data_IF_799204493016
#
_entry.id   IF_799204493016
#
_cell.length_a   1.000
_cell.length_b   1.000
_cell.length_c   1.000
_cell.angle_alpha   90.00
_cell.angle_beta   90.00
_cell.angle_gamma   90.00
#
_symmetry.space_group_name_H-M   'P 1'
#
loop_
_entity.id
_entity.type
_entity.pdbx_description
1 polymer ?
#
# COMPACT_ATOMS: atom_id res chain seq x y z
N UNK A 1 -24.36 -46.82 18.57
CA UNK A 1 -24.16 -46.52 19.68
C UNK A 1 -23.07 -45.62 20.72
N UNK A 2 -23.86 -45.08 20.78
CA UNK A 2 -23.50 -43.41 22.03
C UNK A 2 -22.41 -42.41 21.16
N UNK A 3 -23.27 -41.63 21.49
CA UNK A 3 -22.74 -40.11 22.47
C UNK A 3 -21.90 -39.37 22.20
N UNK A 4 -21.62 -38.29 21.73
CA UNK A 4 -22.29 -37.10 22.46
C UNK A 4 -21.82 -36.41 23.83
N UNK A 5 -21.13 -35.28 23.22
CA UNK A 5 -21.02 -33.96 24.45
C UNK A 5 -20.62 -32.88 23.50
N UNK A 6 -21.43 -31.81 23.62
CA UNK A 6 -21.66 -30.36 23.24
C UNK A 6 -20.74 -29.43 24.80
N UNK A 7 -19.91 -28.60 24.26
CA UNK A 7 -19.03 -27.82 25.35
C UNK A 7 -19.64 -26.64 24.69
N UNK A 8 -20.73 -25.99 25.77
CA UNK A 8 -21.26 -24.79 25.86
C UNK A 8 -19.63 -24.14 26.52
N UNK A 9 -19.34 -22.73 25.82
CA UNK A 9 -18.48 -21.62 26.35
C UNK A 9 -19.14 -20.82 26.70
N UNK A 10 -19.94 -20.60 28.01
CA UNK A 10 -20.34 -19.06 28.51
C UNK A 10 -19.23 -18.50 28.90
N UNK A 11 -19.38 -17.33 28.40
CA UNK A 11 -18.87 -15.75 28.45
C UNK A 11 -19.29 -15.60 30.05
N UNK A 12 -18.57 -14.72 31.11
CA UNK A 12 -18.56 -13.86 31.79
C UNK A 12 -18.99 -12.53 31.80
N UNK A 13 -20.16 -12.13 31.80
CA UNK A 13 -20.57 -10.56 31.99
C UNK A 13 -20.08 -9.78 32.83
N UNK A 14 -18.69 -8.79 32.55
CA UNK A 14 -18.54 -8.09 33.47
C UNK A 14 -19.01 -6.67 33.16
N UNK A 15 -20.34 -6.01 33.26
CA UNK A 15 -20.98 -4.63 33.81
C UNK A 15 -20.45 -3.94 34.19
N UNK A 16 -19.24 -3.04 34.16
CA UNK A 16 -18.88 -1.87 35.06
C UNK A 16 -19.56 -1.36 34.91
N UNK A 17 -20.82 -0.56 35.60
CA UNK A 17 -21.47 0.64 35.93
C UNK A 17 -20.40 1.92 36.64
N UNK A 18 -20.08 2.48 35.86
CA UNK A 18 -19.62 4.04 36.43
C UNK A 18 -20.55 4.61 37.09
N UNK A 19 -20.25 5.38 38.48
CA UNK A 19 -21.17 6.37 39.77
C UNK A 19 -21.50 7.12 38.50
N UNK A 20 -22.40 8.19 38.61
CA UNK A 20 -22.58 9.89 38.02
C UNK A 20 -22.02 10.31 40.11
N UNK A 21 -21.60 11.82 38.68
CA UNK A 21 -21.31 12.84 40.16
C UNK A 21 -22.83 13.54 40.88
N UNK A 22 -22.45 14.00 41.49
CA UNK A 22 -23.78 14.52 42.39
C UNK A 22 -23.91 15.92 41.79
N UNK A 23 -24.82 16.53 41.77
CA UNK A 23 -25.64 17.65 41.08
C UNK A 23 -25.82 18.81 42.14
N UNK A 24 -24.60 19.31 42.19
CA UNK A 24 -24.84 20.72 43.22
C UNK A 24 -26.02 21.48 42.78
N UNK A 25 -26.84 21.97 43.52
CA UNK A 25 -27.87 22.92 43.97
C UNK A 25 -26.82 24.39 43.82
N UNK A 26 -27.45 25.23 43.33
CA UNK A 26 -27.38 26.76 43.22
C UNK A 26 -27.99 27.63 44.52
N UNK A 27 -26.87 27.96 45.57
CA UNK A 27 -27.40 28.88 46.19
C UNK A 27 -26.69 30.44 46.41
N UNK A 28 -27.51 31.11 46.31
CA UNK A 28 -27.37 32.73 46.39
C UNK A 28 -26.75 33.04 47.53
N UNK A 29 -25.92 34.59 47.22
CA UNK A 29 -25.70 35.85 48.43
C UNK A 29 -24.63 36.20 47.45
N UNK A 30 -25.10 37.93 47.68
CA UNK A 30 -23.87 38.59 46.90
C UNK A 30 -23.25 39.04 48.15
N UNK A 31 -21.92 39.23 47.40
CA UNK A 31 -20.70 40.33 47.88
C UNK A 31 -19.80 40.47 47.01
N UNK A 32 -19.91 41.91 46.77
CA UNK A 32 -18.89 41.89 45.63
C UNK A 32 -17.05 42.14 46.61
N UNK A 33 -16.41 41.61 45.09
CA UNK A 33 -15.35 41.69 45.27
C UNK A 33 -14.29 41.85 44.56
N UNK A 34 -14.32 43.31 43.61
CA UNK A 34 -13.16 43.79 42.93
C UNK A 34 -11.79 42.57 42.24
N UNK A 35 -12.13 42.05 42.00
CA UNK A 35 -10.47 40.87 41.47
C UNK A 35 -9.89 41.71 40.28
N UNK A 36 -9.21 42.12 40.07
CA UNK A 36 -8.07 42.46 39.00
C UNK A 36 -7.84 41.38 38.38
N UNK A 37 -8.40 40.87 37.36
CA UNK A 37 -8.15 40.22 36.55
C UNK A 37 -6.72 40.77 35.33
N UNK A 38 -5.49 40.42 36.38
CA UNK A 38 -4.38 40.10 35.38
C UNK A 38 -4.25 39.48 34.27
N UNK A 39 -4.75 39.79 32.69
CA UNK A 39 -4.21 38.74 31.65
C UNK A 39 -3.34 38.78 31.40
N UNK A 40 -2.77 37.55 31.94
CA UNK A 40 -1.41 36.31 31.94
C UNK A 40 -1.64 36.23 30.14
N UNK A 41 -1.61 36.78 29.31
CA UNK A 41 -1.32 36.80 27.47
C UNK A 41 -0.29 35.68 27.91
N UNK A 42 0.01 34.23 28.08
CA UNK A 42 0.63 33.14 27.99
C UNK A 42 1.28 33.37 26.57
N UNK A 43 2.17 33.90 26.03
CA UNK A 43 2.59 33.88 25.13
C UNK A 43 3.27 31.77 24.76
N UNK A 44 1.93 30.83 24.11
CA UNK A 44 2.65 29.87 24.00
C UNK A 44 3.41 29.92 22.87
N UNK A 45 4.77 30.07 22.62
CA UNK A 45 5.79 29.82 21.97
C UNK A 45 5.17 28.37 21.52
N UNK A 46 5.08 28.37 20.53
CA UNK A 46 4.64 27.55 19.52
C UNK A 46 6.60 26.95 18.56
N UNK A 47 7.40 26.45 19.86
CA UNK A 47 8.55 25.79 19.50
C UNK A 47 8.08 25.53 17.76
N UNK A 48 8.75 26.14 16.83
CA UNK A 48 8.89 25.63 15.64
C UNK A 48 9.51 23.90 15.91
N UNK A 49 9.36 23.17 15.33
CA UNK A 49 9.90 21.95 15.10
C UNK A 49 10.68 22.23 14.04
N UNK A 50 12.10 21.88 14.34
CA UNK A 50 13.35 21.55 13.31
C UNK A 50 13.05 20.72 11.86
N UNK A 51 12.76 21.37 11.13
CA UNK A 51 12.14 20.23 9.36
C UNK A 51 13.84 18.90 10.09
N UNK A 52 13.25 17.85 10.10
CA UNK A 52 13.98 16.79 9.60
C UNK A 52 14.74 16.73 8.30
N UNK A 53 16.26 16.15 8.43
CA UNK A 53 16.55 15.97 6.93
C UNK A 53 16.66 14.89 6.54
N UNK A 54 16.11 14.14 5.46
CA UNK A 54 15.56 13.12 5.12
C UNK A 54 16.23 12.79 3.58
N UNK A 55 17.08 11.94 3.05
CA UNK A 55 17.82 11.41 1.83
C UNK A 55 17.86 10.22 2.37
N UNK A 56 18.28 9.29 0.38
CA UNK A 56 18.78 8.50 0.17
C UNK A 56 20.55 8.85 -0.16
N UNK A 57 20.96 8.01 0.88
CA UNK A 57 22.46 7.88 0.68
C UNK A 57 23.07 7.17 -0.95
N UNK A 58 24.10 7.56 -1.14
CA UNK A 58 25.09 6.61 -2.02
C UNK A 58 24.69 5.26 -2.09
N UNK A 59 24.89 4.11 -2.86
CA UNK A 59 24.66 2.81 -3.25
C UNK A 59 25.96 1.96 -3.21
N UNK A 60 25.63 0.85 -2.66
CA UNK A 60 26.60 -0.16 -2.91
C UNK A 60 26.55 -1.54 -3.72
N UNK A 61 26.86 -2.41 -4.42
CA UNK A 61 26.27 -3.49 -4.67
C UNK A 61 26.32 -4.29 -3.79
N UNK A 62 25.39 -5.31 -3.25
CA UNK A 62 25.43 -6.31 -2.76
C UNK A 62 24.70 -7.52 -3.76
N UNK A 63 25.37 -8.78 -2.71
CA UNK A 63 24.93 -10.18 -3.35
C UNK A 63 23.37 -10.15 -3.14
N UNK A 64 22.90 -10.50 -3.96
CA UNK A 64 21.57 -10.58 -4.23
C UNK A 64 20.39 -11.61 -4.32
N UNK A 65 19.01 -12.03 -4.07
CA UNK A 65 18.84 -13.10 -4.29
C UNK A 65 17.41 -12.71 -4.45
N UNK A 66 16.99 -13.47 -6.03
CA UNK A 66 15.49 -13.38 -6.73
C UNK A 66 14.49 -13.77 -6.10
N UNK A 67 14.80 -14.94 -5.19
CA UNK A 67 13.42 -15.46 -4.48
C UNK A 67 12.66 -14.34 -3.66
N UNK A 68 11.19 -14.95 -4.18
CA UNK A 68 10.35 -13.76 -4.08
C UNK A 68 9.94 -12.74 -4.48
N UNK A 69 10.98 -12.90 -5.71
CA UNK A 69 10.80 -11.48 -6.52
C UNK A 69 10.45 -11.65 -8.21
N UNK A 70 9.27 -12.25 -8.33
CA UNK A 70 9.65 -13.18 -10.30
C UNK A 70 9.68 -12.22 -10.97
N UNK A 71 8.27 -11.18 -10.76
CA UNK A 71 7.68 -10.42 -11.59
C UNK A 71 9.03 -9.34 -11.89
N UNK A 72 9.90 -9.54 -12.44
CA UNK A 72 10.69 -8.05 -12.60
C UNK A 72 12.07 -8.45 -12.47
N UNK A 73 12.51 -9.55 -12.11
CA UNK A 73 13.92 -9.50 -11.55
C UNK A 73 14.64 -10.29 -12.71
N UNK A 74 15.35 -10.01 -13.69
CA UNK A 74 15.72 -10.62 -14.75
C UNK A 74 16.86 -11.90 -13.79
N UNK A 75 16.60 -13.02 -14.58
CA UNK A 75 17.43 -13.97 -14.17
C UNK A 75 18.87 -14.26 -13.85
N UNK A 76 19.26 -13.01 -14.18
CA UNK A 76 20.89 -12.59 -14.30
C UNK A 76 21.16 -11.68 -13.35
N UNK A 77 20.70 -10.90 -12.64
CA UNK A 77 20.63 -9.92 -11.44
C UNK A 77 21.72 -10.91 -10.54
N UNK A 78 22.72 -11.02 -10.40
CA UNK A 78 23.13 -11.59 -9.23
C UNK A 78 23.26 -10.38 -8.08
N UNK A 79 23.39 -9.16 -8.14
CA UNK A 79 23.81 -8.08 -7.12
C UNK A 79 22.76 -6.71 -7.37
N UNK A 80 22.23 -6.29 -6.19
CA UNK A 80 21.55 -5.54 -5.50
C UNK A 80 22.31 -3.96 -5.35
N UNK A 81 21.68 -2.99 -5.54
CA UNK A 81 21.81 -1.84 -5.71
C UNK A 81 21.45 -1.27 -4.33
N UNK A 82 22.03 -1.45 -2.78
CA UNK A 82 21.61 -0.93 -1.86
C UNK A 82 22.31 0.24 -1.20
N UNK A 83 21.05 1.19 -0.96
CA UNK A 83 21.42 2.63 -0.38
C UNK A 83 21.02 2.87 1.23
N UNK A 84 21.57 3.41 1.70
CA UNK A 84 20.70 4.19 2.97
C UNK A 84 19.82 4.88 2.92
N UNK A 85 18.29 5.08 4.04
CA UNK A 85 17.85 5.79 3.88
C UNK A 85 18.02 6.69 5.09
N UNK A 86 18.84 8.04 5.33
CA UNK A 86 19.24 8.80 6.70
C UNK A 86 17.53 9.78 6.31
N UNK A 87 17.78 9.62 8.03
CA UNK A 87 17.09 11.05 8.94
C UNK A 87 18.30 11.32 9.85
N UNK A 88 18.29 12.57 9.46
CA UNK A 88 19.30 13.68 10.31
C UNK A 88 20.49 12.25 10.37
N UNK A 89 20.79 12.33 9.39
CA UNK A 89 22.35 11.40 9.38
C UNK A 89 22.49 10.27 9.58
N UNK A 90 21.03 9.88 10.35
CA UNK A 90 21.62 8.64 10.93
C UNK A 90 20.73 7.47 10.16
N UNK A 91 21.31 6.50 9.75
CA UNK A 91 20.82 5.58 8.99
C UNK A 91 19.21 5.04 9.65
N UNK A 92 18.17 4.70 9.19
CA UNK A 92 16.93 4.34 9.63
C UNK A 92 16.84 2.99 8.65
N UNK A 93 16.90 2.87 7.20
CA UNK A 93 16.64 1.57 6.78
C UNK A 93 17.32 1.78 5.63
N UNK A 94 17.72 0.72 4.65
CA UNK A 94 18.28 0.03 3.80
C UNK A 94 17.38 -0.20 2.28
N UNK A 95 17.47 0.53 1.42
CA UNK A 95 16.35 0.77 0.27
C UNK A 95 17.25 0.21 -0.88
N UNK A 96 16.38 -0.04 -2.21
CA UNK A 96 17.08 -0.29 -3.51
C UNK A 96 17.25 1.17 -4.14
N UNK A 97 16.54 1.95 -3.66
CA UNK A 97 16.66 3.63 -4.16
C UNK A 97 15.46 3.72 -5.07
N UNK A 98 14.56 2.53 -5.62
CA UNK A 98 13.24 2.43 -5.90
C UNK A 98 12.60 3.39 -5.12
N UNK A 99 12.03 5.06 -5.71
CA UNK A 99 11.33 5.68 -4.93
C UNK A 99 10.34 6.58 -6.13
N UNK A 100 9.35 6.79 -5.03
CA UNK A 100 8.12 7.52 -5.57
C UNK A 100 8.02 8.62 -4.88
N UNK A 101 7.52 9.80 -6.00
CA UNK A 101 6.78 11.03 -5.08
C UNK A 101 6.03 11.40 -4.70
N UNK A 102 4.99 11.12 -3.82
CA UNK A 102 3.79 11.37 -3.07
C UNK A 102 3.32 13.19 -3.20
N UNK A 103 3.94 13.79 -2.56
CA UNK A 103 3.35 15.05 -2.20
C UNK A 103 5.49 15.67 -2.00
N UNK A 104 4.94 17.05 -1.75
CA UNK A 104 6.46 17.33 -1.86
C UNK A 104 7.23 16.91 -0.03
N UNK A 105 6.27 16.70 0.56
CA UNK A 105 5.99 16.64 1.98
C UNK A 105 6.16 14.80 2.19
N UNK A 106 6.32 13.78 1.22
CA UNK A 106 6.03 12.68 1.29
C UNK A 106 6.48 11.67 0.23
N UNK A 107 7.34 10.61 0.48
CA UNK A 107 7.86 9.42 -0.64
C UNK A 107 7.24 8.53 -0.36
N UNK A 108 7.51 7.66 -1.51
CA UNK A 108 8.03 6.21 -1.14
C UNK A 108 8.73 5.72 -1.23
N UNK A 109 9.09 4.81 -0.60
CA UNK A 109 11.07 4.01 -1.28
C UNK A 109 10.18 2.58 -1.23
N UNK A 110 11.27 1.57 -2.02
CA UNK A 110 11.21 0.15 -1.81
C UNK A 110 12.69 -0.41 -0.74
N UNK A 111 12.46 -0.99 0.14
CA UNK A 111 13.12 -1.22 1.24
C UNK A 111 13.79 -2.76 1.20
N UNK A 112 15.39 -2.82 1.16
CA UNK A 112 16.05 -3.81 1.03
C UNK A 112 16.52 -4.56 2.10
N UNK A 113 15.88 -5.72 2.14
CA UNK A 113 15.96 -6.58 3.09
C UNK A 113 17.54 -7.35 3.56
N UNK A 114 17.93 -7.23 4.23
CA UNK A 114 19.35 -8.34 4.56
C UNK A 114 18.88 -9.46 5.27
N UNK A 115 18.90 -11.20 4.80
CA UNK A 115 18.32 -12.32 5.11
C UNK A 115 19.75 -12.98 5.10
N UNK A 116 19.49 -13.77 6.22
CA UNK A 116 21.01 -14.82 6.39
C UNK A 116 20.04 -16.43 5.64
N UNK A 117 20.64 -16.72 5.04
CA UNK A 117 20.03 -17.88 4.43
C UNK A 117 21.04 -19.12 4.67
N UNK A 118 21.89 -18.98 5.55
CA UNK A 118 22.60 -20.24 6.43
C UNK A 118 21.66 -21.58 6.80
N UNK A 119 22.17 -22.69 5.94
CA UNK A 119 21.57 -23.75 6.60
C UNK A 119 21.60 -24.29 8.11
N UNK A 120 20.69 -24.99 9.14
CA UNK A 120 21.34 -25.64 10.45
C UNK A 120 22.42 -26.38 9.72
N UNK A 121 23.44 -26.00 10.40
CA UNK A 121 24.47 -26.81 10.14
C UNK A 121 25.55 -26.09 9.55
N UNK A 122 25.42 -25.27 9.28
CA UNK A 122 26.35 -24.19 8.40
C UNK A 122 27.35 -23.81 9.94
N UNK A 123 28.65 -23.73 9.10
CA UNK A 123 30.00 -22.52 10.12
C UNK A 123 29.79 -21.32 10.57
N UNK A 124 29.45 -20.95 9.11
CA UNK A 124 29.40 -19.65 8.66
C UNK A 124 27.96 -19.55 8.40
N UNK A 125 27.71 -18.10 8.72
CA UNK A 125 26.15 -17.16 8.17
C UNK A 125 26.75 -16.64 6.76
N UNK A 126 25.42 -16.72 5.66
CA UNK A 126 25.70 -16.50 4.42
C UNK A 126 24.52 -15.10 4.58
N UNK A 127 24.85 -13.94 4.11
CA UNK A 127 24.12 -13.35 4.11
C UNK A 127 23.81 -12.75 2.81
N UNK A 128 21.87 -12.25 2.31
CA UNK A 128 21.84 -11.85 1.02
C UNK A 128 21.09 -10.98 1.36
N UNK A 129 20.73 -10.20 0.33
CA UNK A 129 19.61 -9.37 0.16
C UNK A 129 18.53 -9.60 -1.20
N UNK A 130 17.39 -9.14 -0.45
CA UNK A 130 16.66 -9.13 -1.47
C UNK A 130 15.53 -7.66 -1.21
N UNK A 131 14.44 -7.50 -1.97
CA UNK A 131 13.90 -6.18 -2.44
C UNK A 131 12.40 -6.90 -1.02
N UNK A 132 12.23 -5.74 -0.49
CA UNK A 132 11.38 -5.60 0.72
C UNK A 132 10.11 -5.24 0.55
N UNK A 133 9.20 -4.91 1.46
CA UNK A 133 7.88 -3.77 1.28
C UNK A 133 8.12 -2.84 1.20
N UNK A 134 7.18 -1.96 0.57
CA UNK A 134 7.57 -0.31 0.13
C UNK A 134 7.28 0.26 1.70
N UNK A 135 7.81 1.38 2.19
CA UNK A 135 7.92 2.05 2.98
C UNK A 135 7.31 3.85 2.52
N UNK A 136 6.78 4.25 3.35
CA UNK A 136 6.46 5.36 3.44
C UNK A 136 6.91 6.45 4.10
N UNK A 137 7.60 7.58 3.48
CA UNK A 137 8.70 8.36 4.63
C UNK A 137 7.61 9.60 4.57
N UNK A 138 8.12 9.96 5.81
CA UNK A 138 7.57 11.55 6.24
C UNK A 138 8.47 12.78 6.37
N UNK A 139 8.66 13.58 5.08
CA UNK A 139 10.01 14.87 5.10
C UNK A 139 9.89 15.58 6.39
N UNK A 140 8.83 16.07 6.77
CA UNK A 140 8.36 16.70 8.14
C UNK A 140 9.25 16.25 9.03
N UNK A 141 8.03 15.05 9.51
CA UNK A 141 8.31 14.49 10.74
C UNK A 141 9.49 13.33 10.38
N UNK A 142 10.13 13.37 9.84
CA UNK A 142 11.25 12.48 9.47
C UNK A 142 10.65 11.03 10.13
N UNK A 143 9.48 10.58 9.47
CA UNK A 143 8.55 9.40 9.94
C UNK A 143 9.46 8.13 8.78
N UNK A 144 9.75 6.85 9.62
CA UNK A 144 10.10 5.82 8.58
C UNK A 144 8.92 4.95 9.04
N UNK A 145 8.00 4.66 8.11
CA UNK A 145 6.67 3.64 8.36
C UNK A 145 6.52 2.75 7.14
N UNK A 146 6.29 1.56 7.36
CA UNK A 146 5.40 0.39 6.04
C UNK A 146 4.51 0.59 5.24
N UNK A 147 4.66 0.79 4.45
CA UNK A 147 3.60 0.61 3.64
C UNK A 147 2.83 -0.40 3.33
N UNK A 148 1.47 -0.64 4.05
CA UNK A 148 0.29 -1.64 3.47
C UNK A 148 -0.51 -1.24 2.43
N UNK A 149 0.15 -2.43 1.25
CA UNK A 149 -0.36 -2.46 0.30
C UNK A 149 -1.19 -3.57 -0.20
N UNK A 150 -2.58 -3.71 0.20
CA UNK A 150 -3.61 -5.12 0.02
C UNK A 150 -3.21 -5.96 -1.09
N UNK A 151 -3.32 -7.37 -0.36
CA UNK A 151 -3.13 -8.64 -1.53
C UNK A 151 -1.52 -8.64 -1.88
N UNK A 152 -0.90 -7.48 -1.79
CA UNK A 152 0.42 -7.26 -2.61
C UNK A 152 1.33 -8.71 -2.75
N UNK A 153 1.74 -9.31 -3.56
CA UNK A 153 2.72 -9.94 -3.66
C UNK A 153 3.87 -9.49 -4.79
N UNK A 154 5.19 -9.84 -3.74
CA UNK A 154 6.07 -9.08 -5.09
C UNK A 154 6.44 -9.91 -5.74
N UNK A 155 6.23 -11.49 -5.35
CA UNK A 155 6.34 -12.36 -6.57
C UNK A 155 5.53 -12.63 -7.91
N UNK A 156 4.48 -11.75 -7.42
CA UNK A 156 3.09 -11.97 -8.43
C UNK A 156 3.48 -10.52 -8.94
N UNK A 157 3.60 -9.56 -9.11
CA UNK A 157 3.56 -7.90 -9.58
C UNK A 157 4.36 -7.23 -8.65
N UNK A 158 5.07 -6.31 -9.77
CA UNK A 158 5.56 -4.82 -9.54
C UNK A 158 4.71 -4.12 -9.31
N UNK A 159 4.54 -2.75 -8.50
CA UNK A 159 3.64 -1.58 -7.77
C UNK A 159 4.32 -0.47 -8.81
N UNK A 160 3.81 -0.28 -9.76
CA UNK A 160 3.31 1.20 -10.33
C UNK A 160 2.63 1.87 -10.09
N UNK A 161 3.75 2.97 -9.92
CA UNK A 161 3.18 4.33 -9.29
C UNK A 161 2.13 5.45 -9.99
N UNK A 162 1.52 6.14 -9.85
CA UNK A 162 1.10 7.51 -10.21
C UNK A 162 0.43 8.44 -9.25
N UNK A 163 0.86 9.29 -8.52
CA UNK A 163 0.62 10.46 -7.98
C UNK A 163 1.16 9.28 -6.61
N UNK A 164 -0.49 9.59 -5.78
CA UNK A 164 -0.77 8.83 -4.59
C UNK A 164 -1.23 7.40 -5.27
N UNK A 165 -1.18 6.88 -5.70
CA UNK A 165 -1.81 6.09 -6.23
C UNK A 165 -1.15 4.34 -6.37
N UNK A 166 -0.74 3.71 -6.25
CA UNK A 166 -0.22 2.05 -6.49
C UNK A 166 -1.46 1.18 -7.31
N UNK A 167 -0.70 1.17 -8.29
CA UNK A 167 -1.32 -0.19 -9.05
C UNK A 167 -0.45 -1.45 -8.93
N UNK A 168 -1.04 -2.56 -9.11
CA UNK A 168 -0.43 -3.90 -8.71
C UNK A 168 -1.82 -5.30 -9.26
N UNK A 169 -0.90 -6.23 -9.75
CA UNK A 169 -1.68 -7.47 -9.13
C UNK A 169 -1.69 -7.81 -7.59
N UNK A 170 -2.99 -7.95 -6.96
CA UNK A 170 -2.47 -9.09 -6.11
C UNK A 170 -2.96 -10.29 -6.29
N UNK A 171 -2.30 -10.69 -4.90
CA UNK A 171 -3.07 -12.21 -4.64
C UNK A 171 -3.22 -12.75 -3.53
N UNK A 172 -4.71 -13.52 -3.91
CA UNK A 172 -5.69 -13.79 -2.76
C UNK A 172 -4.64 -14.38 -1.52
N UNK A 173 -5.46 -14.60 -0.50
CA UNK A 173 -4.27 -15.36 0.69
C UNK A 173 -3.96 -16.78 0.50
N UNK A 174 -5.09 -17.49 -0.26
CA UNK A 174 -5.01 -18.69 -0.66
C UNK A 174 -4.43 -19.22 -1.85
N UNK A 175 -3.50 -17.92 -2.45
CA UNK A 175 -2.81 -17.96 -3.83
C UNK A 175 -3.38 -18.43 -5.10
N UNK A 176 -5.03 -18.53 -4.52
CA UNK A 176 -5.75 -19.06 -6.21
C UNK A 176 -6.27 -17.56 -7.05
N UNK A 177 -6.53 -16.88 -6.92
CA UNK A 177 -7.11 -15.56 -7.36
C UNK A 177 -6.36 -14.42 -7.27
N UNK A 178 -6.14 -14.02 -8.23
CA UNK A 178 -6.00 -12.63 -8.70
C UNK A 178 -6.90 -11.34 -8.70
N UNK A 179 -6.16 -10.42 -8.31
CA UNK A 179 -6.85 -8.99 -8.34
C UNK A 179 -6.46 -8.47 -8.87
N UNK A 180 -7.18 -7.03 -9.53
CA UNK A 180 -6.47 -5.80 -10.22
C UNK A 180 -6.72 -5.13 -8.47
N UNK A 181 -5.64 -4.40 -8.13
CA UNK A 181 -5.63 -3.47 -7.08
C UNK A 181 -4.92 -2.26 -7.63
N UNK A 182 -5.94 -1.19 -6.73
CA UNK A 182 -5.32 0.22 -6.71
C UNK A 182 -5.57 0.95 -5.59
N UNK A 183 -4.36 0.81 -5.12
CA UNK A 183 -4.51 1.31 -3.44
C UNK A 183 -3.93 2.57 -3.53
N UNK A 184 -4.48 4.00 -2.52
CA UNK A 184 -4.16 4.91 -2.05
C UNK A 184 -3.27 5.39 -1.02
N UNK A 185 -2.43 5.38 -0.82
CA UNK A 185 -1.18 5.92 0.16
C UNK A 185 -1.65 5.92 1.31
N UNK A 186 -2.64 7.19 1.63
CA UNK A 186 -3.70 7.52 2.54
C UNK A 186 -4.74 7.12 2.93
N UNK A 187 -5.45 6.18 2.27
CA UNK A 187 -7.15 5.63 2.43
C UNK A 187 -6.32 3.83 3.00
N UNK A 188 -7.89 3.73 3.74
CA UNK A 188 -7.88 2.52 4.46
C UNK A 188 -8.15 1.24 3.36
N UNK A 189 -8.66 1.41 2.43
CA UNK A 189 -9.50 0.68 1.47
C UNK A 189 -9.10 1.31 0.12
N UNK A 190 -8.38 -0.23 -0.83
CA UNK A 190 -8.56 0.14 -2.39
C UNK A 190 -9.93 1.44 -2.89
N UNK A 191 -8.94 1.49 -3.99
CA UNK A 191 -10.20 2.15 -4.78
C UNK A 191 -10.82 1.47 -5.77
N UNK A 192 -9.59 0.07 -6.19
CA UNK A 192 -9.60 -0.67 -6.94
C UNK A 192 -9.58 -2.18 -5.94
N UNK A 193 -10.39 -2.78 -6.01
CA UNK A 193 -9.93 -4.56 -5.75
C UNK A 193 -11.21 -5.56 -6.79
N UNK A 194 -10.69 -5.76 -7.72
CA UNK A 194 -11.31 -6.53 -8.89
C UNK A 194 -10.87 -8.09 -9.08
N UNK A 195 -11.73 -9.11 -9.03
CA UNK A 195 -11.12 -10.27 -9.33
C UNK A 195 -10.90 -10.26 -11.22
N UNK A 196 -9.49 -10.61 -11.02
CA UNK A 196 -9.25 -10.89 -12.68
C UNK A 196 -8.95 -12.31 -13.32
N UNK A 197 -8.70 -13.22 -12.58
CA UNK A 197 -8.57 -14.17 -12.97
C UNK A 197 -8.37 -15.39 -12.08
N UNK A 198 -8.68 -16.60 -12.12
CA UNK A 198 -8.59 -18.04 -11.16
C UNK A 198 -7.79 -18.47 -11.88
N UNK A 199 -6.60 -18.67 -11.11
CA UNK A 199 -5.50 -20.20 -11.12
C UNK A 199 -5.90 -21.39 -10.62
N UNK A 200 -5.61 -22.69 -11.50
CA UNK A 200 -5.85 -23.67 -10.87
C UNK A 200 -4.87 -24.29 -10.45
N UNK A 201 -4.60 -24.90 -9.36
CA UNK A 201 -3.11 -25.81 -8.83
C UNK A 201 -2.92 -26.64 -9.61
N UNK A 202 -1.82 -26.87 -10.14
CA UNK A 202 -1.66 -28.01 -10.87
C UNK A 202 -1.07 -27.06 -12.79
N UNK A 203 -1.20 -25.72 -12.81
CA UNK A 203 -1.10 -25.06 -13.89
C UNK A 203 0.85 -25.09 -13.16
N UNK A 204 1.65 -25.49 -14.16
CA UNK A 204 2.76 -25.23 -13.66
C UNK A 204 3.57 -23.60 -13.77
N UNK A 205 2.99 -23.18 -13.89
CA UNK A 205 3.27 -21.45 -13.76
C UNK A 205 2.46 -20.59 -12.50
N UNK A 206 3.32 -19.82 -11.86
CA UNK A 206 2.60 -19.17 -10.74
C UNK A 206 1.71 -17.75 -11.57
N UNK A 207 0.84 -17.58 -11.20
CA UNK A 207 -0.26 -16.45 -10.96
C UNK A 207 1.06 -15.40 -11.02
N UNK A 208 0.78 -14.69 -12.15
CA UNK A 208 1.72 -13.36 -12.44
C UNK A 208 0.64 -12.59 -13.39
N UNK A 209 1.18 -11.08 -13.25
CA UNK A 209 0.91 -9.51 -14.23
C UNK A 209 2.24 -9.66 -14.97
N UNK A 210 1.82 -8.96 -16.33
CA UNK A 210 2.99 -8.38 -16.47
C UNK A 210 2.94 -7.19 -16.06
N UNK A 211 3.56 -5.76 -16.49
CA UNK A 211 3.76 -4.47 -16.13
C UNK A 211 2.15 -4.34 -16.24
N UNK A 212 1.98 -3.63 -15.18
CA UNK A 212 0.81 -1.94 -14.99
C UNK A 212 0.60 -0.76 -15.85
N UNK A 213 0.35 -0.52 -16.43
CA UNK A 213 -0.02 0.59 -17.46
C UNK A 213 -0.91 1.77 -17.19
N UNK A 214 -0.63 2.95 -16.73
CA UNK A 214 -1.27 4.15 -16.53
C UNK A 214 -1.31 5.01 -17.80
N UNK A 215 -2.59 5.12 -18.11
CA UNK A 215 -3.07 6.66 -19.30
C UNK A 215 -3.46 7.49 -18.20
N UNK A 216 -3.44 8.66 -18.97
CA UNK A 216 -3.25 9.97 -17.82
C UNK A 216 -5.00 10.57 -17.87
N UNK A 217 -4.73 10.92 -19.59
CA UNK A 217 -6.41 11.27 -19.68
C UNK A 217 -7.08 10.28 -20.62
N UNK A 218 -8.13 9.77 -21.01
CA UNK A 218 -9.00 9.88 -19.40
C UNK A 218 -8.09 9.19 -18.53
N UNK A 219 -7.81 9.36 -16.96
CA UNK A 219 -7.14 8.57 -16.06
C UNK A 219 -7.72 6.97 -15.84
N UNK A 220 -6.72 6.41 -16.44
CA UNK A 220 -6.99 4.92 -16.77
C UNK A 220 -5.82 4.23 -16.11
N UNK A 221 -6.08 2.66 -15.99
CA UNK A 221 -5.31 2.05 -15.22
C UNK A 221 -5.32 0.94 -15.91
N UNK A 222 -4.51 0.16 -17.12
CA UNK A 222 -4.55 -1.42 -17.51
C UNK A 222 -3.57 -2.48 -16.58
N UNK A 223 -4.34 -3.88 -16.58
CA UNK A 223 -3.64 -4.80 -16.24
C UNK A 223 -4.06 -5.98 -17.25
N UNK A 224 -2.64 -6.58 -17.04
CA UNK A 224 -2.07 -7.91 -17.99
C UNK A 224 -1.97 -9.11 -17.41
N UNK A 225 -2.88 -9.52 -17.07
CA UNK A 225 -2.68 -11.12 -16.06
C UNK A 225 -2.01 -12.04 -17.34
N UNK A 226 -1.12 -12.73 -16.65
CA UNK A 226 -0.34 -13.76 -17.41
C UNK A 226 -1.38 -14.72 -18.41
N UNK A 227 -1.16 -15.36 -19.27
CA UNK A 227 -2.23 -15.89 -20.32
C UNK A 227 -3.36 -15.53 -20.04
N UNK A 228 -4.16 -14.18 -20.01
CA UNK A 228 -5.57 -13.74 -19.52
C UNK A 228 -5.86 -12.40 -21.12
N UNK A 229 -6.66 -12.01 -21.20
CA UNK A 229 -6.83 -10.66 -21.80
C UNK A 229 -6.85 -9.14 -21.00
N UNK A 230 -6.29 -8.06 -21.27
CA UNK A 230 -6.16 -6.81 -20.75
C UNK A 230 -7.54 -6.77 -20.04
N UNK A 231 -7.22 -6.19 -18.77
CA UNK A 231 -8.82 -5.11 -18.78
C UNK A 231 -7.97 -3.67 -17.77
N UNK A 232 -8.74 -3.21 -18.22
CA UNK A 232 -8.37 -1.75 -18.36
C UNK A 232 -10.09 -0.77 -17.12
N UNK A 233 -9.48 0.04 -16.58
CA UNK A 233 -10.11 0.49 -15.18
C UNK A 233 -10.16 2.26 -15.59
N UNK A 234 -11.62 2.91 -15.65
CA UNK A 234 -11.34 4.40 -15.66
C UNK A 234 -11.23 4.50 -14.08
N UNK A 235 -10.78 5.62 -13.67
CA UNK A 235 -10.58 6.14 -12.47
C UNK A 235 -11.42 7.22 -11.83
N UNK A 236 -12.68 7.71 -11.86
CA UNK A 236 -13.40 8.58 -11.53
C UNK A 236 -13.12 8.84 -9.83
N UNK A 237 -12.60 10.10 -9.30
CA UNK A 237 -12.50 10.54 -7.92
C UNK A 237 -12.06 9.25 -6.85
N UNK A 238 -12.80 8.76 -6.38
CA UNK A 238 -12.57 7.28 -5.21
C UNK A 238 -12.50 6.15 -6.20
N UNK A 239 -13.45 6.01 -7.16
CA UNK A 239 -13.85 5.19 -8.08
C UNK A 239 -13.27 4.83 -9.23
N UNK A 240 -13.81 2.94 -9.62
CA UNK A 240 -12.75 2.96 -10.55
C UNK A 240 -13.89 1.88 -11.48
N UNK A 241 -14.43 2.67 -13.07
CA UNK A 241 -14.88 2.00 -13.83
C UNK A 241 -14.67 0.73 -14.60
N UNK A 242 -15.13 0.39 -15.32
CA UNK A 242 -14.40 -1.48 -16.33
C UNK A 242 -14.59 0.09 -17.22
N UNK A 243 -13.95 -0.37 -18.28
CA UNK A 243 -13.66 0.19 -19.37
C UNK A 243 -14.02 -1.25 -20.42
N UNK A 244 -15.10 -1.21 -20.67
CA UNK A 244 -15.63 -2.41 -22.01
C UNK A 244 -14.98 -1.89 -23.59
N UNK A 245 -14.31 -2.37 -23.72
CA UNK A 245 -13.68 -2.32 -25.06
C UNK A 245 -15.13 -2.42 -26.05
N UNK A 246 -15.81 -1.46 -26.31
CA UNK A 246 -16.73 -2.09 -27.43
C UNK A 246 -16.45 -2.52 -28.80
N UNK A 247 -16.48 -3.81 -28.75
CA UNK A 247 -16.51 -4.06 -30.21
C UNK A 247 -16.84 -3.05 -30.96
N UNK A 248 -16.23 -2.59 -31.58
CA UNK A 248 -16.20 -1.56 -32.66
C UNK A 248 -16.95 -2.46 -33.69
N UNK A 249 -18.26 -2.72 -33.61
CA UNK A 249 -18.73 -3.10 -35.32
C UNK A 249 -20.43 -2.25 -35.53
N UNK A 250 -19.29 -0.85 -35.55
CA UNK A 250 -20.55 -0.41 -36.42
C UNK A 250 -20.22 -0.47 -38.19
N UNK A 251 -21.42 -1.93 -38.03
CA UNK A 251 -22.07 -1.83 -39.47
C UNK A 251 -22.75 -0.58 -40.00
N UNK A 252 -21.93 0.03 -40.80
CA UNK A 252 -22.81 1.15 -40.98
C UNK A 252 -22.91 0.73 -42.25
N UNK A 253 -24.29 -0.54 -42.52
CA UNK A 253 -24.90 -0.77 -44.12
C UNK A 253 -25.69 0.65 -44.39
N UNK A 254 -24.41 1.71 -45.01
CA UNK A 254 -25.23 2.43 -45.85
C UNK A 254 -25.77 1.63 -47.28
N UNK A 255 -26.98 1.33 -47.07
CA UNK A 255 -27.84 1.11 -48.34
C UNK A 255 -27.51 1.88 -49.17
N UNK A 256 -27.61 1.91 -50.69
CA UNK A 256 -27.84 3.14 -51.29
C UNK A 256 -29.02 2.83 -51.87
N UNK A 257 -29.71 3.96 -51.64
CA UNK A 257 -31.32 4.12 -52.21
C UNK A 257 -31.47 3.81 -53.71
N UNK A 258 -32.40 3.84 -54.15
CA UNK A 258 -32.69 3.29 -55.36
C UNK A 258 -32.86 4.81 -56.33
N UNK A 259 -31.91 4.75 -57.52
CA UNK A 259 -31.98 6.03 -58.43
C UNK A 259 -34.14 5.89 -58.92
N UNK A 260 -34.42 6.65 -59.24
CA UNK A 260 -35.70 6.29 -59.69
C UNK A 260 -35.50 7.73 -60.93
N UNK A 261 -35.78 7.39 -62.13
CA UNK A 261 -35.82 8.01 -63.50
C UNK A 261 -37.05 8.98 -63.13
#
# INVERSE_FOLDING_TARGET
MRNGVGSCFQLPGWINRLPLPPRSQPGGGPCGLLLLLGLIAGSHSLAATKPHTVFVGSGKNVPYSVTGDPAGALPEEKQLRVRPLLVDGKVREWTNGESHAITDRSFVVRRALRLNDSLPGDKSEHWIWQRGPWLLIDRVKGSVTALHLPDYDPAVSNVIWFRDYAAYCGLSASGKQLYAVVAQVAARKPVLAKKLSAWSPGESQLPACTTVEWQREPLRVTFQPSGATAVSYNLVGLSAVLVEDGDGNGNEDASPGPSNN
#
